data_IF_153285642012
#
_entry.id   IF_153285642012
#
_cell.length_a   1.000
_cell.length_b   1.000
_cell.length_c   1.000
_cell.angle_alpha   90.00
_cell.angle_beta   90.00
_cell.angle_gamma   90.00
#
_symmetry.space_group_name_H-M   'P 1'
#
loop_
_entity.id
_entity.type
_entity.pdbx_description
1 polymer ?
#
# COMPACT_ATOMS: atom_id res chain seq x y z
N UNK A 1 -4.40 -13.96 13.23
CA UNK A 1 -4.12 -14.98 12.19
C UNK A 1 -2.64 -14.47 11.88
N UNK A 2 -1.31 -15.61 12.36
CA UNK A 2 -0.11 -15.96 12.01
C UNK A 2 0.01 -15.43 10.68
N UNK A 3 1.13 -14.01 10.62
CA UNK A 3 1.10 -13.37 8.72
C UNK A 3 2.59 -14.22 8.74
N UNK A 4 1.99 -15.49 7.83
CA UNK A 4 3.06 -16.31 7.36
C UNK A 4 3.89 -15.45 5.83
N UNK A 5 5.32 -15.77 5.95
CA UNK A 5 5.76 -14.97 4.43
C UNK A 5 4.90 -15.87 3.39
N UNK A 6 4.34 -16.95 2.99
CA UNK A 6 3.70 -17.19 2.25
C UNK A 6 2.26 -16.37 1.81
N UNK A 7 1.50 -16.41 3.10
CA UNK A 7 0.59 -15.57 2.69
C UNK A 7 0.61 -14.39 2.50
N UNK A 8 1.85 -13.69 2.52
CA UNK A 8 2.06 -12.33 2.71
C UNK A 8 2.67 -12.13 1.49
N UNK A 9 3.51 -13.10 1.04
CA UNK A 9 3.88 -13.20 -0.53
C UNK A 9 2.50 -13.23 -1.61
N UNK A 10 1.74 -14.29 -1.54
CA UNK A 10 0.66 -14.58 -2.04
C UNK A 10 -0.20 -13.23 -2.70
N UNK A 11 -0.56 -12.46 -1.31
CA UNK A 11 -1.40 -11.53 -1.17
C UNK A 11 -0.85 -10.39 -1.70
N UNK A 12 0.39 -9.95 -1.80
CA UNK A 12 1.15 -8.64 -2.26
C UNK A 12 1.08 -9.42 -3.89
N UNK A 13 1.68 -10.58 -4.47
CA UNK A 13 1.70 -10.65 -5.68
C UNK A 13 0.29 -10.24 -6.20
N UNK A 14 -0.73 -11.21 -6.09
CA UNK A 14 -2.11 -11.13 -6.21
C UNK A 14 -3.07 -9.98 -6.49
N UNK A 15 -2.30 -8.76 -5.31
CA UNK A 15 -2.96 -7.32 -5.18
C UNK A 15 -1.82 -6.62 -6.58
N UNK A 16 -1.10 -7.09 -6.71
CA UNK A 16 0.09 -6.14 -7.38
C UNK A 16 0.33 -6.10 -8.91
N UNK A 17 0.10 -7.52 -9.58
CA UNK A 17 0.51 -8.04 -10.57
C UNK A 17 -0.90 -7.39 -11.72
N UNK A 18 -2.54 -7.39 -11.32
CA UNK A 18 -3.24 -7.01 -12.04
C UNK A 18 -3.52 -5.38 -12.37
N UNK A 19 -2.65 -4.79 -11.44
CA UNK A 19 -2.63 -3.20 -11.52
C UNK A 19 -1.95 -2.43 -12.65
N UNK A 20 -0.85 -3.24 -13.59
CA UNK A 20 -0.26 -2.90 -14.71
C UNK A 20 0.39 -2.00 -14.46
N UNK A 21 0.57 -1.62 -13.55
CA UNK A 21 1.80 -0.54 -13.58
C UNK A 21 2.84 -0.72 -13.27
N UNK A 22 4.40 0.38 -13.97
CA UNK A 22 5.40 -0.08 -14.06
C UNK A 22 6.18 0.23 -12.69
N UNK A 23 5.91 -1.29 -12.30
CA UNK A 23 6.63 -1.33 -10.91
C UNK A 23 8.20 -2.14 -11.10
N UNK A 24 9.05 -1.19 -11.08
CA UNK A 24 10.53 -1.46 -11.15
C UNK A 24 11.20 -1.66 -9.86
N UNK A 25 10.70 -1.57 -8.64
CA UNK A 25 11.68 -1.77 -7.02
C UNK A 25 10.16 -1.74 -6.00
N UNK A 26 10.64 -2.64 -4.88
CA UNK A 26 9.82 -3.21 -3.91
C UNK A 26 10.80 -2.74 -3.00
N UNK A 27 10.33 -2.01 -1.59
CA UNK A 27 11.06 -1.72 -0.29
C UNK A 27 10.28 -1.85 0.51
N UNK A 28 10.74 -2.80 1.24
CA UNK A 28 10.13 -3.23 3.02
C UNK A 28 11.00 -3.04 4.08
N UNK A 29 10.14 -3.49 5.28
CA UNK A 29 11.09 -3.61 6.71
C UNK A 29 11.59 -5.28 6.50
N UNK A 30 12.34 -5.26 7.62
CA UNK A 30 12.99 -6.72 7.72
C UNK A 30 12.15 -7.73 8.63
N UNK A 31 10.77 -7.52 8.14
CA UNK A 31 9.90 -8.61 8.77
C UNK A 31 10.37 -9.85 8.18
N UNK A 32 9.71 -10.70 9.31
CA UNK A 32 9.85 -11.84 8.77
C UNK A 32 8.63 -12.58 8.24
N UNK A 33 7.99 -11.83 8.11
CA UNK A 33 6.34 -11.81 6.67
C UNK A 33 7.26 -11.44 5.21
N UNK A 34 8.38 -10.52 5.49
CA UNK A 34 8.86 -10.48 4.05
C UNK A 34 9.89 -11.59 3.77
N UNK A 35 9.98 -12.00 4.59
CA UNK A 35 11.19 -13.50 4.68
C UNK A 35 10.64 -14.43 2.40
N UNK A 36 9.69 -14.32 1.98
CA UNK A 36 10.04 -14.71 0.99
C UNK A 36 9.88 -13.83 -0.04
N UNK A 37 11.00 -12.65 -0.06
CA UNK A 37 11.12 -11.69 -1.09
C UNK A 37 11.32 -11.99 -2.52
N UNK A 38 12.23 -13.18 -2.53
CA UNK A 38 12.81 -13.68 -3.55
C UNK A 38 11.36 -13.96 -4.45
N UNK A 39 10.54 -14.76 -4.05
CA UNK A 39 9.28 -15.21 -5.05
C UNK A 39 8.58 -13.61 -5.23
N UNK A 40 8.47 -12.97 -4.88
CA UNK A 40 7.44 -11.76 -5.05
C UNK A 40 8.74 -10.57 -6.10
N UNK A 41 10.21 -10.70 -5.78
CA UNK A 41 10.67 -10.28 -7.17
C UNK A 41 10.84 -10.71 -8.47
N UNK A 42 11.13 -12.39 -7.94
CA UNK A 42 10.59 -12.91 -9.42
C UNK A 42 9.41 -12.87 -9.84
N UNK A 43 8.04 -12.99 -9.15
CA UNK A 43 6.75 -12.77 -10.07
C UNK A 43 6.46 -11.71 -10.31
N UNK A 44 6.61 -10.59 -9.69
CA UNK A 44 6.25 -9.11 -9.94
C UNK A 44 7.31 -8.12 -10.71
N UNK A 45 8.67 -9.50 -11.32
CA UNK A 45 9.70 -8.97 -12.07
C UNK A 45 10.22 -7.66 -11.54
N UNK A 46 10.38 -7.29 -10.50
CA UNK A 46 11.20 -6.33 -9.93
C UNK A 46 12.11 -6.10 -8.71
N UNK A 47 13.17 -5.37 -8.52
CA UNK A 47 14.10 -5.99 -7.40
C UNK A 47 13.20 -5.40 -6.29
N UNK A 48 13.81 -6.35 -5.24
CA UNK A 48 13.59 -5.91 -3.86
C UNK A 48 14.52 -5.30 -3.03
N UNK A 49 14.66 -4.66 -2.38
CA UNK A 49 15.24 -3.86 -0.87
C UNK A 49 14.36 -4.14 0.14
N UNK A 50 15.19 -4.04 1.18
CA UNK A 50 14.78 -4.08 2.81
C UNK A 50 15.80 -2.33 3.32
N UNK A 51 15.08 -1.92 4.18
CA UNK A 51 15.44 -0.83 4.72
C UNK A 51 16.41 -1.54 5.87
N UNK A 52 17.51 -0.06 5.60
CA UNK A 52 18.48 -0.58 7.04
C UNK A 52 17.65 -0.59 8.50
N UNK A 53 18.28 -1.42 9.06
CA UNK A 53 18.02 -1.47 10.33
C UNK A 53 18.30 0.05 11.21
N UNK A 54 16.76 0.02 12.08
CA UNK A 54 16.61 1.16 13.02
C UNK A 54 16.36 2.21 11.59
N UNK A 55 16.86 2.45 10.37
CA UNK A 55 16.28 3.79 9.65
C UNK A 55 14.61 3.72 9.38
N UNK A 56 13.98 4.12 10.02
CA UNK A 56 12.43 4.15 9.92
C UNK A 56 12.09 5.15 8.50
N UNK A 57 13.43 6.34 9.28
CA UNK A 57 12.62 7.76 7.74
C UNK A 57 12.72 7.00 6.43
N UNK A 58 13.79 6.04 6.42
CA UNK A 58 13.72 5.22 4.50
C UNK A 58 12.39 4.83 4.05
N UNK A 59 11.62 4.47 4.82
CA UNK A 59 9.96 4.47 4.81
C UNK A 59 8.84 5.35 5.05
N UNK A 60 9.88 6.37 4.96
CA UNK A 60 8.36 7.77 5.74
C UNK A 60 7.14 8.02 5.34
N UNK A 61 7.25 7.35 3.89
CA UNK A 61 5.90 6.90 3.04
C UNK A 61 5.01 6.01 3.77
N UNK A 62 5.11 4.86 4.16
CA UNK A 62 4.61 3.86 4.39
C UNK A 62 3.89 4.61 5.86
N UNK A 63 4.44 4.99 6.76
CA UNK A 63 4.34 5.56 8.09
C UNK A 63 3.62 6.68 7.91
N UNK A 64 3.63 7.65 7.21
CA UNK A 64 2.10 8.21 6.42
C UNK A 64 1.25 8.20 6.31
N UNK A 65 1.26 6.78 5.57
CA UNK A 65 0.18 6.15 4.89
C UNK A 65 -0.71 5.18 5.87
N UNK A 66 -0.15 4.88 6.42
CA UNK A 66 -0.19 3.82 7.85
C UNK A 66 -1.19 4.83 9.00
N UNK A 67 -0.45 5.43 8.89
CA UNK A 67 -1.36 7.51 9.94
C UNK A 67 -2.69 7.42 9.59
N UNK A 68 -2.73 7.59 8.04
CA UNK A 68 -4.13 7.39 7.48
C UNK A 68 -5.08 6.45 7.65
N UNK A 69 -4.66 5.54 7.33
CA UNK A 69 -5.41 3.96 7.27
C UNK A 69 -5.85 4.32 8.99
N UNK A 70 -5.35 4.10 9.68
CA UNK A 70 -5.83 4.82 11.37
C UNK A 70 -6.57 5.68 11.61
N UNK A 71 -6.65 6.46 10.88
CA UNK A 71 -8.11 7.70 11.05
C UNK A 71 -9.22 7.00 10.40
N UNK A 72 -9.47 5.77 10.47
CA UNK A 72 -10.47 5.06 9.58
C UNK A 72 -10.71 3.89 10.67
N UNK A 73 -9.44 3.08 10.77
CA UNK A 73 -9.34 1.80 11.69
C UNK A 73 -8.49 1.90 12.85
N UNK A 74 -9.10 2.53 14.07
CA UNK A 74 -8.34 3.03 15.49
C UNK A 74 -7.49 1.42 15.92
N UNK A 75 -6.36 2.11 16.76
CA UNK A 75 -5.41 1.25 17.12
C UNK A 75 -6.40 -0.11 17.77
N UNK A 76 -7.15 0.28 18.66
CA UNK A 76 -8.23 -0.37 19.54
C UNK A 76 -9.30 -1.24 18.74
N UNK A 77 -9.30 -1.16 17.30
CA UNK A 77 -10.37 -1.59 16.83
C UNK A 77 -9.87 -2.85 16.33
N UNK A 78 -10.25 -4.43 16.73
CA UNK A 78 -9.95 -5.34 16.60
C UNK A 78 -9.76 -6.17 14.63
N UNK A 79 -8.86 -5.88 14.20
CA UNK A 79 -8.46 -5.76 12.60
C UNK A 79 -9.56 -7.07 12.07
N UNK A 80 -10.00 -8.16 12.78
CA UNK A 80 -10.74 -9.10 12.73
C UNK A 80 -12.13 -8.89 12.52
N UNK A 81 -12.50 -7.42 12.99
CA UNK A 81 -14.12 -6.87 12.76
C UNK A 81 -13.74 -6.17 11.72
N UNK A 82 -13.09 -6.10 10.87
CA UNK A 82 -12.77 -4.75 9.37
C UNK A 82 -13.23 -5.48 8.35
N UNK A 83 -14.48 -5.53 7.28
CA UNK A 83 -15.30 -6.14 6.58
C UNK A 83 -14.02 -5.76 5.13
N UNK A 84 -14.47 -6.39 4.31
CA UNK A 84 -13.91 -6.01 2.83
C UNK A 84 -14.69 -4.84 2.62
N UNK A 85 -15.99 -4.60 2.56
CA UNK A 85 -16.89 -3.46 2.35
C UNK A 85 -15.76 -2.13 2.83
N UNK A 86 -15.65 -2.23 4.47
CA UNK A 86 -15.12 -0.98 5.10
C UNK A 86 -13.51 -0.23 4.31
N UNK A 87 -13.02 -1.67 4.08
CA UNK A 87 -11.60 -1.76 3.01
C UNK A 87 -11.53 -0.88 2.18
N UNK A 88 -12.76 -1.40 1.21
CA UNK A 88 -12.42 -1.22 -0.33
C UNK A 88 -13.34 0.80 -0.16
N UNK A 89 -13.77 0.86 1.13
CA UNK A 89 -14.65 2.40 1.30
C UNK A 89 -13.32 3.44 1.27
N UNK A 90 -11.99 2.84 2.11
CA UNK A 90 -11.32 3.69 2.62
C UNK A 90 -10.44 3.91 1.67
N UNK A 91 -9.94 2.63 0.83
CA UNK A 91 -9.10 3.01 -0.13
C UNK A 91 -9.72 3.62 -1.10
N UNK A 92 -10.95 3.46 -1.45
CA UNK A 92 -11.24 4.65 -2.15
C UNK A 92 -11.36 6.00 -1.87
N UNK A 93 -11.73 6.13 -0.43
CA UNK A 93 -11.43 7.49 0.06
C UNK A 93 -9.88 8.04 -0.07
N UNK A 94 -9.13 7.21 0.27
CA UNK A 94 -7.49 7.64 0.07
C UNK A 94 -7.21 7.64 -1.46
N UNK A 95 -7.27 7.15 -2.19
CA UNK A 95 -6.76 7.13 -3.59
C UNK A 95 -7.48 8.10 -4.63
N UNK A 96 -8.84 8.39 -4.01
CA UNK A 96 -9.23 9.33 -4.39
C UNK A 96 -8.99 10.81 -3.69
N UNK A 97 -8.29 10.48 -2.67
CA UNK A 97 -8.17 12.24 -2.42
C UNK A 97 -7.01 13.06 -2.64
N UNK A 98 -6.73 14.13 -3.39
CA UNK A 98 -6.09 14.47 -3.75
C UNK A 98 -4.79 15.07 -2.32
N UNK A 99 -3.08 14.75 -3.04
CA UNK A 99 -2.31 14.69 -2.04
C UNK A 99 -1.10 16.32 -3.11
N UNK A 100 -0.69 16.86 -1.68
CA UNK A 100 -0.11 17.74 -2.13
C UNK A 100 1.08 17.99 -2.50
N UNK A 101 1.53 16.94 -2.45
CA UNK A 101 2.95 15.80 -3.20
C UNK A 101 2.91 15.51 -4.53
N UNK A 102 1.90 15.27 -4.93
CA UNK A 102 1.45 14.95 -5.91
C UNK A 102 0.80 16.21 -6.89
N UNK A 103 1.02 17.55 -6.61
CA UNK A 103 0.45 18.40 -7.29
C UNK A 103 -1.37 18.64 -7.47
N UNK A 104 -1.47 18.08 -5.85
CA UNK A 104 -2.64 17.95 -5.62
C UNK A 104 -3.76 17.40 -6.60
N UNK A 105 -3.26 16.61 -7.48
CA UNK A 105 -4.02 15.30 -8.31
C UNK A 105 -3.65 13.93 -6.68
N UNK A 106 -4.97 13.59 -7.29
CA UNK A 106 -5.34 12.13 -6.47
C UNK A 106 -4.45 11.07 -6.75
N UNK A 107 -3.92 10.02 -6.25
CA UNK A 107 -3.26 8.82 -6.22
C UNK A 107 -4.09 8.13 -7.52
N UNK A 108 -4.97 8.24 -7.65
CA UNK A 108 -5.46 7.29 -9.17
C UNK A 108 -5.60 8.34 -10.16
N UNK A 109 -5.52 9.61 -10.42
CA UNK A 109 -4.92 10.34 -11.58
C UNK A 109 -3.98 9.63 -12.00
N UNK A 110 -2.73 10.14 -10.72
CA UNK A 110 -1.54 9.70 -11.29
C UNK A 110 -0.90 8.67 -11.58
N UNK A 111 -1.75 7.38 -11.22
CA UNK A 111 -1.03 5.88 -11.59
C UNK A 111 -1.76 5.44 -12.43
N UNK A 112 -3.07 5.67 -12.68
CA UNK A 112 -4.12 5.38 -13.67
C UNK A 112 -5.05 5.84 -14.64
N UNK A 113 -4.52 7.23 -14.91
CA UNK A 113 -5.44 8.33 -15.02
C UNK A 113 -6.80 8.60 -15.11
N UNK A 114 -7.56 8.28 -13.73
CA UNK A 114 -8.87 7.98 -13.88
C UNK A 114 -8.87 9.34 -13.18
N UNK A 115 -9.72 9.89 -13.89
CA UNK A 115 -10.98 11.32 -13.08
C UNK A 115 -11.38 11.17 -12.28
N UNK A 116 -11.70 11.03 -11.16
CA UNK A 116 -12.88 10.74 -10.31
C UNK A 116 -13.44 12.07 -9.65
N UNK A 117 -14.71 12.29 -9.57
CA UNK A 117 -15.17 13.59 -9.15
C UNK A 117 -14.58 13.55 -7.69
N UNK A 118 -14.38 14.57 -7.70
CA UNK A 118 -13.68 14.56 -6.30
C UNK A 118 -13.90 16.30 -5.85
N UNK A 119 -14.70 16.61 -4.65
CA UNK A 119 -15.37 17.90 -4.54
C UNK A 119 -14.53 19.19 -4.54
N UNK A 120 -13.15 19.00 -5.29
CA UNK A 120 -12.23 20.04 -5.02
C UNK A 120 -12.29 20.56 -6.81
N UNK A 121 -12.76 20.06 -7.60
CA UNK A 121 -13.01 20.40 -8.90
C UNK A 121 -13.87 21.01 -9.40
N UNK A 122 -14.32 22.17 -8.93
CA UNK A 122 -15.46 22.80 -9.91
C UNK A 122 -14.14 23.84 -10.98
#
# INVERSE_FOLDING_TARGET
ARRGANTVATAVINLLKPLGLPLHTVTSDNGKEFAHHAIMAQALKVRFFFAHPYAAWERGLNENTNGLIRQYFPKQRPFATITQQEIQQVMNKLNNRPRKSLGFKTPNQVCFGIHPIVALTS
#
